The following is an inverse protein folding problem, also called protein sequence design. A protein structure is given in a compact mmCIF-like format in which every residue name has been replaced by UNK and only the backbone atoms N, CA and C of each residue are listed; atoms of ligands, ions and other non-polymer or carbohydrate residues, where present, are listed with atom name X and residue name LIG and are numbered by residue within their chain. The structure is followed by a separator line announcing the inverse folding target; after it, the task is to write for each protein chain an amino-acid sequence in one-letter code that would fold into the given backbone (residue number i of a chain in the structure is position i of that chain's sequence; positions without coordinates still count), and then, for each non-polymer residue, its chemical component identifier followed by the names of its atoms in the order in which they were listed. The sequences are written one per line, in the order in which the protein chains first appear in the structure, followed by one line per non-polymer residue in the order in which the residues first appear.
data_IF_089673199729
#
_entry.id   IF_089673199729
#
_cell.length_a   1.000
_cell.length_b   1.000
_cell.length_c   1.000
_cell.angle_alpha   90.00
_cell.angle_beta   90.00
_cell.angle_gamma   90.00
#
_symmetry.space_group_name_H-M   'P 1'
#
loop_
_entity.id
_entity.type
_entity.pdbx_description
1 polymer ?
#
# COMPACT_ATOMS: atom_id res chain seq x y z
N UNK A 1 44.47 111.40 -95.69
CA UNK A 1 45.46 110.38 -95.00
C UNK A 1 44.67 109.60 -93.84
N UNK A 2 44.79 108.18 -94.25
CA UNK A 2 44.54 107.36 -93.36
C UNK A 2 44.72 107.25 -92.16
N UNK A 3 44.26 107.42 -90.27
CA UNK A 3 45.10 106.55 -89.65
C UNK A 3 43.76 105.67 -88.99
N UNK A 4 43.77 104.09 -89.04
CA UNK A 4 42.58 103.25 -88.15
C UNK A 4 43.15 103.55 -86.58
N UNK A 5 42.17 103.55 -85.76
CA UNK A 5 41.64 102.52 -84.80
C UNK A 5 40.71 101.68 -84.41
N UNK A 6 40.57 100.51 -85.10
CA UNK A 6 39.99 99.67 -84.18
C UNK A 6 40.21 99.40 -82.70
N UNK A 7 39.06 99.86 -81.77
CA UNK A 7 39.18 99.54 -80.02
C UNK A 7 37.72 98.61 -80.11
N UNK A 8 38.21 96.87 -80.71
CA UNK A 8 37.11 96.46 -80.37
C UNK A 8 36.30 96.18 -78.78
N UNK A 9 35.23 96.19 -78.83
CA UNK A 9 34.67 94.75 -77.86
C UNK A 9 35.33 94.45 -77.00
N UNK A 10 35.91 94.74 -76.23
CA UNK A 10 36.74 93.74 -75.31
C UNK A 10 36.29 93.85 -73.20
N UNK A 11 35.11 94.49 -73.52
CA UNK A 11 33.99 94.65 -72.07
C UNK A 11 33.19 94.00 -71.93
N UNK A 12 32.48 92.98 -73.05
CA UNK A 12 31.60 92.39 -72.99
C UNK A 12 31.81 90.69 -72.85
N UNK A 13 32.89 90.36 -73.40
CA UNK A 13 33.14 88.97 -73.23
C UNK A 13 33.94 88.55 -71.99
N UNK A 14 34.75 89.38 -70.83
CA UNK A 14 34.82 88.99 -69.55
C UNK A 14 33.75 89.03 -68.93
N UNK A 15 32.77 89.58 -68.70
CA UNK A 15 31.61 89.39 -68.17
C UNK A 15 30.61 88.36 -68.38
N UNK A 16 30.30 87.84 -69.65
CA UNK A 16 29.52 86.95 -69.53
C UNK A 16 30.25 85.30 -68.90
N UNK A 17 32.07 85.80 -69.80
CA UNK A 17 32.34 84.36 -69.14
C UNK A 17 32.39 83.83 -67.56
N UNK A 18 32.51 85.38 -66.93
CA UNK A 18 32.46 85.20 -65.10
C UNK A 18 30.59 84.81 -64.41
N UNK A 19 29.86 85.22 -65.16
CA UNK A 19 28.53 84.80 -65.07
C UNK A 19 28.04 83.52 -65.17
N UNK A 20 28.95 82.61 -66.14
CA UNK A 20 28.72 81.48 -66.71
C UNK A 20 29.29 80.38 -65.95
N UNK A 21 30.58 80.59 -65.61
CA UNK A 21 31.43 80.13 -64.88
C UNK A 21 30.98 80.03 -63.20
N UNK A 22 30.14 80.72 -62.75
CA UNK A 22 29.64 80.80 -61.47
C UNK A 22 27.87 80.37 -61.55
N UNK A 23 27.14 80.44 -62.38
CA UNK A 23 26.17 80.23 -62.46
C UNK A 23 26.18 78.11 -62.46
N UNK A 24 27.44 77.69 -63.82
CA UNK A 24 27.79 76.28 -63.48
C UNK A 24 28.29 75.66 -62.13
N UNK A 25 29.13 76.59 -61.46
CA UNK A 25 29.44 75.91 -60.16
C UNK A 25 28.42 76.06 -59.17
N UNK A 26 27.48 76.69 -59.35
CA UNK A 26 26.10 76.56 -58.38
C UNK A 26 25.04 75.36 -59.06
N UNK A 27 24.73 75.21 -60.40
CA UNK A 27 24.60 74.00 -60.79
C UNK A 27 24.90 72.54 -60.04
N UNK A 28 26.37 72.22 -60.77
CA UNK A 28 27.32 70.98 -60.03
C UNK A 28 26.54 70.38 -58.56
N UNK A 29 26.94 72.07 -57.92
CA UNK A 29 26.52 71.33 -56.13
C UNK A 29 25.25 71.28 -56.01
N UNK A 30 24.00 72.17 -56.94
CA UNK A 30 23.15 71.31 -56.05
C UNK A 30 22.71 70.29 -57.45
N UNK A 31 23.24 69.75 -58.09
CA UNK A 31 23.53 68.43 -58.68
C UNK A 31 23.66 67.34 -57.16
N UNK A 32 24.93 67.66 -56.61
CA UNK A 32 25.50 66.88 -55.73
C UNK A 32 24.69 66.63 -54.46
N UNK A 33 24.34 67.56 -54.09
CA UNK A 33 23.34 67.63 -53.04
C UNK A 33 22.17 66.86 -53.24
N UNK A 34 20.94 67.19 -54.15
CA UNK A 34 20.09 66.51 -54.74
C UNK A 34 20.48 64.69 -54.85
N UNK A 35 21.11 64.70 -55.41
CA UNK A 35 21.60 63.31 -55.38
C UNK A 35 22.26 62.38 -54.21
N UNK A 36 22.82 63.14 -52.98
CA UNK A 36 22.87 62.61 -51.58
C UNK A 36 21.80 62.95 -51.32
N UNK A 37 20.47 63.50 -51.55
CA UNK A 37 19.45 63.44 -50.66
C UNK A 37 18.51 62.14 -51.09
N UNK A 38 18.49 61.70 -52.53
CA UNK A 38 18.04 60.88 -52.79
C UNK A 38 18.60 59.40 -52.27
N UNK A 39 20.10 59.42 -51.89
CA UNK A 39 20.85 58.67 -51.81
C UNK A 39 20.28 58.58 -49.99
N UNK A 40 20.30 59.18 -49.81
CA UNK A 40 20.00 59.20 -47.97
C UNK A 40 18.64 59.07 -47.87
N UNK A 41 17.59 59.30 -48.49
CA UNK A 41 16.25 58.63 -48.68
C UNK A 41 16.02 57.38 -48.61
N UNK A 42 16.60 57.08 -49.65
CA UNK A 42 16.61 55.63 -50.20
C UNK A 42 17.09 54.09 -49.33
N UNK A 43 18.27 55.14 -48.10
CA UNK A 43 19.08 54.25 -47.16
C UNK A 43 18.16 54.46 -46.37
N UNK A 44 17.27 55.61 -45.75
CA UNK A 44 16.16 55.64 -45.02
C UNK A 44 14.53 55.15 -45.21
N UNK A 45 14.57 54.68 -46.64
CA UNK A 45 13.49 53.97 -46.70
C UNK A 45 13.80 52.55 -46.61
N UNK A 46 14.98 51.83 -46.43
CA UNK A 46 15.26 50.44 -46.13
C UNK A 46 15.63 50.42 -44.76
N UNK A 47 16.06 51.29 -44.00
CA UNK A 47 16.28 51.16 -42.74
C UNK A 47 14.93 51.13 -41.80
N UNK A 48 14.06 51.82 -42.66
CA UNK A 48 12.29 52.24 -42.17
C UNK A 48 11.69 50.86 -42.30
N UNK A 49 12.24 49.97 -43.39
CA UNK A 49 11.47 48.88 -43.76
C UNK A 49 12.04 47.94 -42.98
N UNK A 50 13.75 47.63 -42.61
CA UNK A 50 14.03 46.87 -41.57
C UNK A 50 13.61 47.05 -39.91
N UNK A 51 13.26 48.26 -40.21
CA UNK A 51 12.68 48.49 -38.38
C UNK A 51 11.42 47.81 -38.24
N UNK A 52 10.47 47.90 -39.60
CA UNK A 52 9.05 47.41 -39.13
C UNK A 52 8.96 45.94 -39.62
N UNK A 53 9.82 44.89 -40.19
CA UNK A 53 10.37 44.03 -40.48
C UNK A 53 10.77 43.60 -38.98
N UNK A 54 11.27 44.05 -38.28
CA UNK A 54 12.15 43.76 -36.80
C UNK A 54 10.77 43.43 -36.01
N UNK A 55 10.21 44.75 -36.21
CA UNK A 55 9.22 44.60 -35.34
C UNK A 55 8.02 43.37 -35.42
N UNK A 56 7.82 43.23 -36.52
CA UNK A 56 7.22 41.82 -36.68
C UNK A 56 7.90 40.51 -36.09
N UNK A 57 8.94 40.97 -36.38
CA UNK A 57 9.87 39.50 -35.49
C UNK A 57 9.67 39.63 -34.19
N UNK A 58 9.86 40.94 -33.48
CA UNK A 58 9.71 40.89 -32.12
C UNK A 58 8.19 40.55 -31.48
N UNK A 59 7.30 40.76 -32.24
CA UNK A 59 5.89 40.52 -31.41
C UNK A 59 5.85 38.88 -31.81
N UNK A 60 5.78 38.22 -33.15
CA UNK A 60 6.21 36.79 -33.16
C UNK A 60 6.96 36.02 -32.30
N UNK A 61 7.82 36.76 -31.49
CA UNK A 61 8.58 35.70 -30.54
C UNK A 61 7.85 36.19 -29.34
N UNK A 62 7.42 37.42 -28.90
CA UNK A 62 6.23 37.47 -27.53
C UNK A 62 5.35 36.72 -27.69
N UNK A 63 4.69 35.85 -28.72
CA UNK A 63 3.71 35.19 -28.93
C UNK A 63 4.28 34.13 -28.61
N UNK A 64 5.28 33.57 -29.27
CA UNK A 64 5.80 32.16 -28.97
C UNK A 64 6.31 31.97 -27.55
N UNK A 65 6.68 33.00 -26.89
CA UNK A 65 6.90 33.08 -25.47
C UNK A 65 6.09 33.10 -24.64
N UNK A 66 4.86 33.59 -24.94
CA UNK A 66 3.49 33.79 -24.06
C UNK A 66 2.77 32.26 -24.16
N UNK A 67 3.00 31.50 -25.18
CA UNK A 67 2.41 30.20 -25.71
C UNK A 67 3.33 29.38 -24.67
N UNK A 68 4.91 29.24 -24.88
CA UNK A 68 5.34 28.60 -23.85
C UNK A 68 5.55 28.82 -22.54
N UNK A 69 4.84 29.56 -22.01
CA UNK A 69 4.73 29.99 -20.42
C UNK A 69 3.27 29.09 -20.24
N UNK A 70 2.64 29.52 -20.97
CA UNK A 70 1.17 28.73 -20.94
C UNK A 70 1.46 27.51 -20.44
N UNK A 71 1.98 26.77 -21.86
CA UNK A 71 2.47 25.13 -21.81
C UNK A 71 3.13 24.97 -20.02
N UNK A 72 4.05 25.79 -20.08
CA UNK A 72 5.19 25.22 -18.98
C UNK A 72 4.31 25.28 -17.57
N UNK A 73 3.47 26.14 -17.20
CA UNK A 73 2.57 26.26 -16.31
C UNK A 73 1.27 25.32 -15.88
N UNK A 74 1.49 25.10 -17.44
CA UNK A 74 0.02 23.59 -17.37
C UNK A 74 1.09 22.48 -16.95
N UNK A 75 1.93 22.27 -17.60
CA UNK A 75 2.54 21.05 -17.19
C UNK A 75 2.96 20.90 -15.49
N UNK A 76 3.68 22.02 -15.21
CA UNK A 76 4.12 22.39 -13.96
C UNK A 76 2.90 21.91 -12.86
N UNK A 77 1.55 22.44 -13.25
CA UNK A 77 0.01 21.74 -12.64
C UNK A 77 0.17 20.19 -12.46
N UNK A 78 0.29 19.84 -13.62
CA UNK A 78 0.10 18.20 -13.92
C UNK A 78 1.01 17.37 -13.09
N UNK A 79 2.21 17.95 -13.27
CA UNK A 79 3.34 17.63 -12.55
C UNK A 79 3.06 17.56 -10.86
N UNK A 80 2.63 18.81 -10.20
CA UNK A 80 2.15 18.53 -8.94
C UNK A 80 0.75 17.65 -8.25
N UNK A 81 -0.31 17.46 -9.22
CA UNK A 81 -1.32 17.03 -9.29
C UNK A 81 -0.97 14.97 -9.58
N UNK A 82 -0.22 14.86 -10.14
CA UNK A 82 0.66 13.44 -10.18
C UNK A 82 1.24 13.11 -9.04
N UNK A 83 2.01 13.91 -8.50
CA UNK A 83 2.78 14.16 -7.17
C UNK A 83 2.07 13.37 -5.83
N UNK A 84 1.17 14.47 -6.27
CA UNK A 84 -0.14 13.73 -5.04
C UNK A 84 -0.88 12.71 -5.17
N UNK A 85 -1.23 12.07 -6.24
CA UNK A 85 -1.96 11.12 -6.61
C UNK A 85 -1.00 9.85 -5.90
N UNK A 86 0.35 10.34 -6.82
CA UNK A 86 1.35 9.22 -6.18
C UNK A 86 2.01 8.89 -4.62
N UNK A 87 1.09 10.01 -4.14
CA UNK A 87 1.84 10.11 -2.30
C UNK A 87 0.23 9.21 -1.82
N UNK A 88 -0.97 9.64 -2.42
CA UNK A 88 -1.85 8.95 -2.21
C UNK A 88 -2.03 7.58 -1.95
N UNK A 89 -1.37 7.35 -3.59
CA UNK A 89 -1.23 5.52 -4.06
C UNK A 89 -0.17 4.55 -2.77
N UNK A 90 0.69 5.60 -2.53
CA UNK A 90 2.20 5.01 -1.55
C UNK A 90 0.90 4.88 -0.18
N UNK A 91 0.43 5.59 0.07
CA UNK A 91 -0.50 5.69 1.51
C UNK A 91 -0.96 4.49 1.89
N UNK A 92 -1.82 4.18 0.47
CA UNK A 92 -2.72 3.53 0.51
C UNK A 92 -2.15 1.99 0.36
N UNK A 93 -0.97 1.84 -0.60
CA UNK A 93 0.14 0.37 -0.53
C UNK A 93 0.16 0.09 0.83
N UNK A 94 0.79 0.87 1.79
CA UNK A 94 1.33 0.99 3.11
C UNK A 94 0.13 0.36 3.87
N UNK A 95 -1.14 0.93 3.99
CA UNK A 95 -2.06 0.15 4.34
C UNK A 95 -2.28 -0.79 4.08
N UNK A 96 -2.34 -1.23 3.05
CA UNK A 96 -2.53 -2.89 2.49
C UNK A 96 -1.45 -3.80 3.29
N UNK A 97 -0.36 -3.37 3.16
CA UNK A 97 0.95 -4.26 3.32
C UNK A 97 1.20 -4.07 5.43
N UNK A 98 0.32 -3.20 5.73
CA UNK A 98 0.01 -3.60 7.43
C UNK A 98 -0.67 -4.35 8.16
N UNK A 99 -1.82 -4.49 6.73
CA UNK A 99 -3.19 -5.72 6.65
C UNK A 99 -2.22 -6.70 5.94
N UNK A 100 -0.96 -6.62 5.33
CA UNK A 100 -0.79 -8.38 5.05
C UNK A 100 -0.04 -8.66 5.91
N UNK A 101 0.44 -8.00 6.93
CA UNK A 101 1.05 -8.64 8.47
C UNK A 101 0.16 -9.19 9.49
N UNK A 102 -1.28 -9.14 8.85
CA UNK A 102 -2.09 -10.45 9.36
C UNK A 102 -1.67 -11.50 9.63
N UNK A 103 -1.54 -11.68 8.31
CA UNK A 103 -0.99 -13.57 7.85
C UNK A 103 -0.02 -13.85 9.07
N UNK A 104 1.16 -13.07 9.69
CA UNK A 104 2.01 -13.34 10.84
C UNK A 104 1.08 -13.76 12.08
N UNK A 105 0.31 -12.89 12.15
CA UNK A 105 -0.83 -13.14 13.49
C UNK A 105 -1.75 -14.30 12.98
N UNK A 106 -2.28 -14.66 12.73
CA UNK A 106 -2.99 -16.09 11.79
C UNK A 106 -1.78 -17.31 11.90
N UNK A 107 -1.06 -16.92 11.72
CA UNK A 107 0.12 -18.42 11.66
C UNK A 107 0.36 -18.47 13.20
N UNK A 108 0.60 -17.44 13.70
CA UNK A 108 1.22 -17.54 15.53
C UNK A 108 -0.01 -18.00 16.12
N UNK A 109 -1.40 -17.73 16.22
CA UNK A 109 -2.47 -18.48 16.33
C UNK A 109 -2.91 -19.68 15.84
N UNK A 110 -2.55 -20.06 15.01
CA UNK A 110 -2.77 -21.60 13.81
C UNK A 110 -1.71 -22.40 15.17
N UNK A 111 -0.63 -21.72 15.01
CA UNK A 111 0.83 -22.72 15.94
C UNK A 111 0.47 -22.66 17.12
N UNK A 112 -0.28 -21.84 17.78
CA UNK A 112 -0.78 -22.23 19.25
C UNK A 112 -2.06 -22.85 19.58
N UNK A 113 -2.73 -22.99 18.56
CA UNK A 113 -4.25 -24.17 18.38
C UNK A 113 -3.40 -25.27 18.37
N UNK A 114 -2.76 -26.00 17.34
CA UNK A 114 -1.85 -26.84 17.26
C UNK A 114 -1.21 -27.56 18.33
N UNK A 115 -0.37 -26.27 18.95
CA UNK A 115 0.17 -27.17 20.14
C UNK A 115 -0.53 -27.63 21.54
N UNK A 116 -2.06 -26.79 21.55
CA UNK A 116 -3.10 -27.07 22.34
C UNK A 116 -4.36 -28.29 21.82
N UNK A 117 -3.77 -28.64 20.72
CA UNK A 117 -4.74 -29.69 20.20
C UNK A 117 -3.48 -31.12 20.50
N UNK A 118 -2.56 -30.80 20.19
CA UNK A 118 -1.53 -31.71 20.64
C UNK A 118 -1.38 -32.20 22.04
N UNK A 119 -1.33 -30.98 22.89
CA UNK A 119 -1.52 -31.11 24.46
C UNK A 119 -2.61 -32.31 24.71
N UNK A 120 -3.88 -32.07 24.57
CA UNK A 120 -5.03 -32.30 24.65
C UNK A 120 -5.18 -33.73 24.41
N UNK A 121 -4.69 -33.97 22.98
CA UNK A 121 -4.16 -35.68 22.42
C UNK A 121 -3.82 -36.17 23.54
N UNK A 122 -2.80 -35.85 24.08
CA UNK A 122 -2.11 -36.57 24.79
C UNK A 122 -2.75 -36.80 26.43
N UNK A 123 -3.05 -35.99 26.73
CA UNK A 123 -4.24 -35.83 27.90
C UNK A 123 -5.11 -37.09 28.19
N UNK A 124 -5.52 -36.60 26.80
CA UNK A 124 -6.75 -38.20 26.34
C UNK A 124 -5.99 -39.35 26.34
N UNK A 125 -4.86 -39.34 25.65
CA UNK A 125 -4.44 -40.99 25.88
C UNK A 125 -4.14 -41.72 27.06
N UNK A 126 -3.31 -40.36 27.87
CA UNK A 126 -3.16 -40.52 29.08
C UNK A 126 -4.66 -40.95 30.34
N UNK A 127 -5.80 -40.43 29.66
CA UNK A 127 -6.88 -41.13 30.54
C UNK A 127 -7.50 -42.17 30.57
N UNK A 128 -7.41 -42.61 29.13
CA UNK A 128 -7.89 -43.61 28.83
C UNK A 128 -7.33 -44.49 29.19
N UNK A 129 -5.74 -44.69 29.94
CA UNK A 129 -4.98 -45.70 29.48
C UNK A 129 -5.91 -45.90 31.16
N UNK A 130 -5.81 -44.84 32.10
CA UNK A 130 -6.15 -44.58 33.27
C UNK A 130 -7.67 -45.21 33.39
N UNK A 131 -8.25 -45.04 32.72
CA UNK A 131 -9.88 -45.89 32.70
C UNK A 131 -9.48 -47.20 32.67
N UNK A 132 -8.52 -47.84 31.39
CA UNK A 132 -8.56 -49.18 31.01
C UNK A 132 -7.80 -49.86 32.16
N UNK A 133 -7.39 -49.18 32.84
CA UNK A 133 -6.44 -49.94 34.01
C UNK A 133 -7.40 -49.94 35.34
N UNK A 134 -7.85 -49.04 35.69
CA UNK A 134 -9.53 -48.64 36.19
C UNK A 134 -10.34 -49.84 36.12
N UNK A 135 -10.75 -50.06 34.97
CA UNK A 135 -11.80 -51.41 34.68
C UNK A 135 -11.35 -52.51 35.01
N UNK A 136 -9.88 -53.06 34.80
CA UNK A 136 -9.53 -54.13 35.10
C UNK A 136 -9.07 -54.49 36.70
N UNK A 137 -9.05 -53.33 37.42
CA UNK A 137 -8.65 -53.32 38.74
C UNK A 137 -10.45 -53.97 39.00
N UNK A 138 -11.10 -53.09 38.53
CA UNK A 138 -12.44 -53.31 39.39
C UNK A 138 -13.47 -54.73 38.46
N UNK A 139 -13.11 -55.34 37.60
CA UNK A 139 -13.39 -56.28 37.30
C UNK A 139 -12.60 -57.54 38.62
N UNK A 140 -11.48 -57.01 38.53
CA UNK A 140 -10.91 -58.23 40.08
C UNK A 140 -11.57 -58.07 41.45
N UNK A 141 -11.77 -56.77 41.93
CA UNK A 141 -12.51 -56.31 43.16
C UNK A 141 -13.99 -57.33 42.74
N UNK A 142 -14.56 -57.27 41.79
CA UNK A 142 -15.74 -57.80 41.74
C UNK A 142 -15.79 -59.58 41.47
N UNK A 143 -14.71 -59.85 41.01
CA UNK A 143 -14.61 -61.43 41.23
C UNK A 143 -13.97 -61.67 42.97
N UNK A 144 -13.66 -60.81 43.52
CA UNK A 144 -13.30 -61.14 44.98
C UNK A 144 -14.57 -61.16 45.99
N UNK A 145 -15.15 -60.09 45.01
CA UNK A 145 -16.69 -59.83 46.09
C UNK A 145 -17.27 -61.08 45.83
N UNK A 146 -17.36 -61.66 44.22
CA UNK A 146 -18.30 -63.12 44.49
C UNK A 146 -17.68 -64.08 45.06
N UNK A 147 -16.73 -64.75 45.06
CA UNK A 147 -15.90 -65.30 45.80
C UNK A 147 -16.77 -65.70 46.86
N UNK A 148 -16.07 -64.13 47.60
CA UNK A 148 -15.94 -64.09 48.79
C UNK A 148 -18.00 -64.12 49.75
N UNK A 149 -18.74 -63.96 48.62
CA UNK A 149 -19.96 -63.79 48.56
C UNK A 149 -20.53 -65.36 48.57
N UNK A 150 -20.18 -66.48 47.59
CA UNK A 150 -19.88 -67.66 47.80
C UNK A 150 -19.66 -68.43 48.94
N UNK A 151 -18.66 -68.25 49.38
CA UNK A 151 -18.05 -68.41 51.07
C UNK A 151 -18.94 -68.28 52.12
N UNK A 152 -19.19 -66.88 52.14
CA UNK A 152 -20.42 -66.74 53.10
C UNK A 152 -21.45 -67.22 52.93
N UNK A 153 -22.29 -67.37 52.42
CA UNK A 153 -23.04 -68.69 51.62
C UNK A 153 -23.25 -69.63 52.08
N UNK A 154 -22.10 -70.49 51.84
CA UNK A 154 -21.98 -71.89 52.02
C UNK A 154 -21.75 -72.10 54.02
N UNK A 155 -20.74 -71.02 54.18
CA UNK A 155 -21.51 -71.02 56.03
C UNK A 155 -22.58 -70.77 56.21
N UNK A 156 -23.62 -69.42 55.89
CA UNK A 156 -24.63 -69.83 55.95
C UNK A 156 -25.59 -70.46 56.48
N UNK A 157 -25.43 -71.49 54.93
CA UNK A 157 -26.03 -73.12 54.74
C UNK A 157 -25.77 -73.76 56.16
N UNK A 158 -24.43 -73.78 56.51
CA UNK A 158 -24.00 -75.12 57.27
C UNK A 158 -24.36 -74.53 58.70
N UNK A 159 -24.39 -73.13 59.13
CA UNK A 159 -25.22 -72.54 60.00
C UNK A 159 -26.81 -72.77 60.67
N UNK A 160 -27.50 -72.80 59.23
CA UNK A 160 -28.96 -73.36 59.37
C UNK A 160 -28.99 -75.06 59.28
N UNK A 161 -28.07 -75.73 58.58
CA UNK A 161 -27.78 -76.84 59.06
C UNK A 161 -27.70 -77.65 60.93
N UNK A 162 -27.14 -76.74 61.35
CA UNK A 162 -26.70 -76.97 62.89
C UNK A 162 -27.74 -76.44 63.61
N UNK A 163 -28.48 -75.59 63.28
CA UNK A 163 -29.90 -75.04 63.89
C UNK A 163 -30.68 -76.30 63.54
N UNK A 164 -31.17 -76.59 62.14
CA UNK A 164 -31.86 -77.51 62.14
C UNK A 164 -31.82 -79.03 63.06
N UNK A 165 -30.15 -79.67 62.94
CA UNK A 165 -30.40 -80.95 62.71
C UNK A 165 -29.19 -81.48 64.01
N UNK A 166 -28.83 -80.76 65.37
CA UNK A 166 -28.24 -80.54 66.22
C UNK A 166 -28.66 -80.08 67.09
N UNK A 167 -28.75 -80.62 68.51
CA UNK A 167 -29.11 -80.02 69.64
C UNK A 167 -28.35 -79.05 70.46
N UNK A 168 -28.45 -77.78 70.38
CA UNK A 168 -27.90 -76.49 70.33
C UNK A 168 -28.39 -76.28 71.77
N UNK A 169 -27.13 -75.72 72.61
CA UNK A 169 -27.44 -75.04 73.88
C UNK A 169 -28.55 -73.56 73.80
N UNK A 170 -29.83 -73.60 74.62
CA UNK A 170 -30.63 -72.26 74.61
C UNK A 170 -30.00 -70.77 73.88
N UNK A 171 -28.89 -70.34 74.79
CA UNK A 171 -28.06 -69.31 74.46
C UNK A 171 -27.45 -69.06 73.27
N UNK A 172 -26.97 -70.39 72.30
CA UNK A 172 -26.14 -70.79 71.57
C UNK A 172 -27.02 -70.56 70.01
N UNK A 173 -28.08 -71.61 70.15
CA UNK A 173 -29.35 -70.95 69.08
C UNK A 173 -30.18 -69.68 68.84
N UNK A 174 -30.34 -68.75 70.26
CA UNK A 174 -30.70 -67.32 70.00
C UNK A 174 -29.68 -67.07 68.99
N UNK A 175 -28.18 -67.25 69.82
CA UNK A 175 -26.85 -66.00 69.07
C UNK A 175 -27.13 -66.52 67.65
N UNK A 176 -27.25 -67.71 67.16
CA UNK A 176 -27.18 -68.22 65.34
C UNK A 176 -28.87 -67.62 64.97
N UNK A 177 -29.37 -67.54 65.55
CA UNK A 177 -31.15 -67.25 65.04
C UNK A 177 -31.07 -65.52 64.57
N UNK A 178 -30.51 -64.83 65.37
CA UNK A 178 -30.00 -63.37 65.61
C UNK A 178 -29.55 -63.03 64.44
N UNK A 179 -28.23 -64.19 64.23
CA UNK A 179 -27.26 -64.09 62.98
C UNK A 179 -27.68 -64.47 61.59
N UNK A 180 -28.97 -65.07 61.65
CA UNK A 180 -29.23 -65.58 60.07
C UNK A 180 -30.50 -64.55 60.49
N UNK A 181 -30.85 -64.10 61.13
CA UNK A 181 -32.24 -63.01 60.61
C UNK A 181 -31.67 -61.55 60.25
N UNK A 182 -30.08 -61.12 60.14
CA UNK A 182 -30.03 -60.27 59.74
C UNK A 182 -30.68 -60.02 57.78
N UNK A 183 -31.28 -58.95 58.21
CA UNK A 183 -31.30 -58.01 56.50
C UNK A 183 -30.55 -58.60 55.50
N UNK A 184 -29.18 -58.44 55.84
CA UNK A 184 -27.76 -58.63 54.77
C UNK A 184 -27.68 -59.57 54.27
N UNK A 185 -28.21 -60.79 55.06
CA UNK A 185 -27.78 -62.25 54.78
C UNK A 185 -29.24 -62.66 53.98
N UNK A 186 -30.44 -62.26 54.21
CA UNK A 186 -31.65 -62.85 53.81
C UNK A 186 -31.86 -62.11 52.44
N UNK A 187 -31.38 -61.41 51.95
CA UNK A 187 -31.36 -60.31 50.37
C UNK A 187 -30.49 -61.13 49.65
N UNK A 188 -29.87 -62.24 49.98
CA UNK A 188 -28.98 -62.60 49.40
C UNK A 188 -29.49 -64.06 48.94
N UNK A 189 -30.32 -63.50 48.03
CA UNK A 189 -31.79 -64.57 47.27
C UNK A 189 -31.01 -65.28 46.01
N UNK A 190 -31.49 -66.69 45.91
CA UNK A 190 -30.83 -67.61 45.53
C UNK A 190 -30.36 -66.96 43.75
N UNK A 191 -29.31 -66.66 43.69
CA UNK A 191 -28.61 -66.45 42.39
C UNK A 191 -27.84 -67.84 41.56
N UNK A 192 -28.93 -68.78 40.92
CA UNK A 192 -28.70 -70.04 40.03
C UNK A 192 -27.58 -68.39 38.60
#
# INVERSE_FOLDING_TARGET
MDCNNHNVDQSSFAALQYSGIQETWNSDQLYRMDKETEDTKSKLSECQKECEDTEIEIYNVNQLKDKGTFVLQNVERKCNNLDEELKEVHRNYMKCNEKANFNEIVQQRINSLISQRDNLKRELDELKKAADKNNKELIEIQKMITIQEKKNMALVRKLKNMVENIRLTPDLSEKVNMILADPRLTNIKNSN
#
